data_IF_089378675254
#
_entry.id   IF_089378675254
#
_cell.length_a   1.000
_cell.length_b   1.000
_cell.length_c   1.000
_cell.angle_alpha   90.00
_cell.angle_beta   90.00
_cell.angle_gamma   90.00
#
_symmetry.space_group_name_H-M   'P 1'
#
loop_
_entity.id
_entity.type
_entity.pdbx_description
1 polymer ?
#
# COMPACT_ATOMS: atom_id res chain seq x y z
N UNK A 1 18.27 23.84 -60.94
CA UNK A 1 18.63 22.72 -60.72
C UNK A 1 18.98 21.95 -59.50
N UNK A 2 18.17 20.99 -59.93
CA UNK A 2 17.52 19.99 -58.77
C UNK A 2 18.47 18.66 -58.97
N UNK A 3 19.37 18.76 -57.97
CA UNK A 3 19.79 17.16 -57.47
C UNK A 3 19.23 16.14 -57.50
N UNK A 4 18.81 15.01 -57.55
CA UNK A 4 18.15 13.88 -57.34
C UNK A 4 18.98 13.31 -56.09
N UNK A 5 19.04 13.24 -55.15
CA UNK A 5 19.45 11.70 -54.24
C UNK A 5 18.67 10.72 -54.38
N UNK A 6 19.29 9.87 -54.82
CA UNK A 6 19.09 8.48 -54.96
C UNK A 6 18.88 7.76 -53.59
N UNK A 7 17.33 7.20 -53.22
CA UNK A 7 17.22 6.11 -52.45
C UNK A 7 18.08 5.57 -52.70
N UNK A 8 18.82 4.25 -51.09
CA UNK A 8 18.98 3.35 -51.66
C UNK A 8 18.36 2.72 -50.20
N UNK A 9 16.94 2.73 -50.55
CA UNK A 9 16.49 1.56 -49.29
C UNK A 9 17.04 0.05 -49.45
N UNK A 10 17.27 -0.01 -48.52
CA UNK A 10 17.84 -1.85 -48.41
C UNK A 10 16.80 -2.00 -47.44
N UNK A 11 16.08 -2.97 -47.89
CA UNK A 11 14.71 -3.50 -47.19
C UNK A 11 15.30 -4.90 -46.96
N UNK A 12 15.34 -4.81 -46.04
CA UNK A 12 15.93 -5.69 -44.84
C UNK A 12 14.75 -6.51 -44.52
N UNK A 13 14.03 -7.11 -45.10
CA UNK A 13 13.05 -7.88 -45.04
C UNK A 13 13.71 -9.29 -44.22
N UNK A 14 13.06 -8.61 -42.86
CA UNK A 14 13.75 -10.01 -42.08
C UNK A 14 12.73 -11.27 -42.41
N UNK A 15 13.31 -12.50 -42.88
CA UNK A 15 12.74 -13.52 -43.75
C UNK A 15 12.62 -13.94 -42.74
N UNK A 16 11.13 -14.78 -42.84
CA UNK A 16 10.66 -15.36 -41.58
C UNK A 16 11.08 -16.79 -41.62
N UNK A 17 11.45 -17.19 -42.11
CA UNK A 17 12.82 -18.64 -42.13
C UNK A 17 13.33 -18.62 -41.00
N UNK A 18 14.05 -17.56 -41.02
CA UNK A 18 14.82 -17.56 -39.45
C UNK A 18 14.53 -17.61 -37.95
N UNK A 19 13.11 -18.17 -38.11
CA UNK A 19 12.23 -18.37 -36.87
C UNK A 19 11.76 -19.58 -36.66
N UNK A 20 11.92 -20.43 -37.95
CA UNK A 20 11.80 -21.49 -37.87
C UNK A 20 13.00 -22.60 -37.55
N UNK A 21 13.25 -22.40 -36.03
CA UNK A 21 13.62 -23.83 -35.86
C UNK A 21 13.83 -23.42 -33.85
N UNK A 22 14.32 -24.82 -33.31
CA UNK A 22 13.88 -24.70 -31.52
C UNK A 22 15.14 -24.41 -31.08
N UNK A 23 16.06 -24.45 -31.79
CA UNK A 23 17.71 -23.00 -31.01
C UNK A 23 17.69 -21.99 -31.09
N UNK A 24 16.31 -21.39 -32.38
CA UNK A 24 16.24 -20.51 -32.57
C UNK A 24 15.66 -19.59 -31.43
N UNK A 25 14.29 -20.32 -31.42
CA UNK A 25 13.90 -19.89 -29.82
C UNK A 25 14.36 -20.14 -28.59
N UNK A 26 14.85 -21.06 -28.11
CA UNK A 26 15.70 -21.14 -27.29
C UNK A 26 16.60 -19.84 -27.10
N UNK A 27 17.74 -19.66 -28.21
CA UNK A 27 18.67 -18.47 -27.96
C UNK A 27 17.94 -17.62 -27.71
N UNK A 28 16.79 -16.89 -28.35
CA UNK A 28 16.08 -16.04 -27.91
C UNK A 28 14.81 -15.89 -27.01
N UNK A 29 14.86 -16.41 -25.83
CA UNK A 29 13.82 -16.91 -24.83
C UNK A 29 14.94 -16.77 -23.54
N UNK A 30 16.30 -17.51 -23.88
CA UNK A 30 17.25 -17.36 -23.18
C UNK A 30 17.73 -15.88 -22.90
N UNK A 31 17.53 -15.08 -24.04
CA UNK A 31 18.57 -13.65 -24.27
C UNK A 31 17.43 -12.64 -23.36
N UNK A 32 15.86 -12.97 -23.52
CA UNK A 32 14.92 -12.09 -22.90
C UNK A 32 15.12 -12.03 -21.37
N UNK A 33 15.43 -10.91 -21.03
CA UNK A 33 15.43 -10.48 -19.46
C UNK A 33 14.09 -11.13 -18.42
N UNK A 34 13.23 -11.49 -19.38
CA UNK A 34 11.76 -11.80 -18.60
C UNK A 34 11.71 -13.22 -18.45
N UNK A 35 10.71 -13.45 -17.65
CA UNK A 35 10.73 -15.00 -16.80
C UNK A 35 9.82 -15.79 -18.38
N UNK A 36 10.06 -16.88 -18.58
CA UNK A 36 9.49 -17.35 -19.92
C UNK A 36 9.03 -18.60 -19.41
N UNK A 37 7.63 -19.11 -19.03
CA UNK A 37 7.64 -20.73 -19.03
C UNK A 37 6.65 -21.27 -20.26
N UNK A 38 6.65 -22.42 -20.41
CA UNK A 38 5.84 -23.66 -21.37
C UNK A 38 4.98 -24.42 -20.82
N UNK A 39 3.89 -24.09 -20.37
CA UNK A 39 3.32 -25.07 -19.53
C UNK A 39 2.15 -26.26 -20.26
N UNK A 40 1.76 -27.51 -20.29
CA UNK A 40 0.61 -28.09 -20.63
C UNK A 40 -0.22 -29.16 -19.53
N UNK A 41 -1.14 -29.01 -19.13
CA UNK A 41 -1.40 -29.06 -18.07
C UNK A 41 -0.74 -28.37 -16.62
N UNK A 42 -0.47 -29.40 -15.95
CA UNK A 42 -0.10 -28.61 -14.57
C UNK A 42 1.71 -28.83 -14.44
N UNK A 43 2.14 -29.28 -15.40
CA UNK A 43 3.43 -29.61 -15.30
C UNK A 43 3.92 -28.66 -16.77
N UNK A 44 5.35 -27.84 -16.27
CA UNK A 44 6.28 -27.19 -16.85
C UNK A 44 7.41 -27.64 -17.61
N UNK A 45 6.94 -27.60 -19.44
CA UNK A 45 7.91 -27.85 -20.34
C UNK A 45 8.91 -27.20 -20.60
N UNK A 46 9.16 -25.90 -20.21
CA UNK A 46 10.12 -25.45 -20.74
C UNK A 46 10.35 -24.14 -20.13
N UNK A 47 11.15 -23.59 -19.40
CA UNK A 47 11.58 -22.38 -18.59
C UNK A 47 12.98 -21.52 -18.86
N UNK A 48 13.05 -20.49 -19.19
CA UNK A 48 14.26 -19.77 -19.68
C UNK A 48 15.27 -19.55 -18.28
N UNK A 49 16.53 -19.31 -18.44
CA UNK A 49 17.15 -18.64 -17.31
C UNK A 49 16.82 -17.65 -16.59
N UNK A 50 15.54 -16.32 -16.63
CA UNK A 50 15.02 -15.32 -15.82
C UNK A 50 13.97 -16.20 -15.30
N UNK A 51 13.61 -17.29 -15.65
CA UNK A 51 12.72 -18.07 -14.37
C UNK A 51 13.39 -18.33 -13.49
N UNK A 52 14.79 -19.04 -13.35
CA UNK A 52 15.63 -19.63 -12.69
C UNK A 52 15.53 -18.28 -11.55
N UNK A 53 16.12 -17.24 -12.42
CA UNK A 53 16.59 -16.13 -11.23
C UNK A 53 15.17 -15.53 -10.69
N UNK A 54 14.37 -15.08 -11.22
CA UNK A 54 12.83 -14.84 -10.12
C UNK A 54 12.56 -16.03 -9.18
N UNK A 55 12.42 -16.77 -9.72
CA UNK A 55 12.12 -18.23 -8.55
C UNK A 55 12.89 -18.72 -7.39
N UNK A 56 14.05 -18.52 -7.94
CA UNK A 56 15.13 -19.12 -7.14
C UNK A 56 15.28 -20.86 -7.30
N UNK A 57 14.50 -21.16 -8.26
CA UNK A 57 14.66 -22.42 -8.30
C UNK A 57 15.23 -22.69 -9.51
N UNK A 58 16.43 -24.06 -9.60
CA UNK A 58 17.11 -24.81 -10.55
C UNK A 58 16.02 -25.22 -11.90
N UNK A 59 16.03 -25.26 -12.98
CA UNK A 59 15.69 -25.32 -14.07
C UNK A 59 14.92 -26.89 -14.13
N UNK A 60 15.59 -27.56 -13.68
CA UNK A 60 15.25 -29.45 -13.12
C UNK A 60 14.57 -28.95 -12.26
N UNK A 61 14.49 -28.65 -11.25
CA UNK A 61 13.78 -28.34 -10.13
C UNK A 61 12.47 -28.05 -10.54
N UNK A 62 12.30 -26.74 -11.35
CA UNK A 62 11.01 -26.33 -12.06
C UNK A 62 10.30 -26.92 -13.02
N UNK A 63 10.83 -27.86 -13.86
CA UNK A 63 10.25 -29.11 -14.70
C UNK A 63 9.53 -30.25 -14.25
N UNK A 64 9.98 -30.32 -12.69
CA UNK A 64 9.76 -31.17 -11.92
C UNK A 64 8.33 -31.00 -11.28
N UNK A 65 8.27 -29.75 -10.73
CA UNK A 65 7.71 -29.62 -9.55
C UNK A 65 5.90 -29.22 -10.49
N UNK A 66 5.18 -28.63 -9.65
CA UNK A 66 3.64 -28.23 -10.22
C UNK A 66 3.97 -26.51 -10.12
N UNK A 67 3.46 -25.77 -10.84
CA UNK A 67 3.92 -24.80 -11.16
C UNK A 67 2.84 -23.63 -10.14
N UNK A 68 1.92 -24.68 -9.86
CA UNK A 68 1.10 -24.06 -8.71
C UNK A 68 1.62 -23.79 -7.33
N UNK A 69 2.55 -24.54 -7.03
CA UNK A 69 3.06 -24.79 -5.63
C UNK A 69 4.26 -23.18 -5.71
N UNK A 70 4.91 -22.90 -7.05
CA UNK A 70 5.14 -21.59 -6.99
C UNK A 70 4.33 -20.42 -6.42
N UNK A 71 3.30 -20.30 -7.11
CA UNK A 71 1.86 -19.46 -6.63
C UNK A 71 1.64 -19.10 -5.04
N UNK A 72 1.65 -18.24 -4.46
CA UNK A 72 1.02 -17.19 -3.24
C UNK A 72 -0.08 -17.76 -2.81
N UNK A 73 -0.33 -18.70 -1.77
CA UNK A 73 -1.77 -19.30 -1.50
C UNK A 73 -3.17 -17.99 -1.88
N UNK A 74 -3.02 -16.92 -1.62
CA UNK A 74 -3.72 -16.29 -1.85
C UNK A 74 -3.77 -15.43 -3.12
N UNK A 75 -3.33 -16.26 -4.14
CA UNK A 75 -3.53 -16.09 -5.51
C UNK A 75 -3.63 -17.14 -6.02
N UNK A 76 -3.66 -18.08 -6.06
CA UNK A 76 -4.06 -19.52 -6.51
C UNK A 76 -5.37 -19.49 -7.22
N UNK A 77 -6.41 -19.01 -6.34
CA UNK A 77 -7.94 -18.72 -6.65
C UNK A 77 -8.08 -18.24 -8.34
N UNK A 78 -7.43 -16.82 -8.34
CA UNK A 78 -6.97 -15.81 -9.06
C UNK A 78 -6.70 -16.58 -10.51
N UNK A 79 -5.42 -17.21 -10.34
CA UNK A 79 -4.66 -18.08 -11.17
C UNK A 79 -5.28 -19.29 -12.01
N UNK A 80 -6.20 -20.08 -10.98
CA UNK A 80 -7.43 -21.43 -11.90
C UNK A 80 -8.20 -20.82 -12.18
N UNK A 81 -8.68 -19.58 -12.14
CA UNK A 81 -9.95 -19.18 -13.09
C UNK A 81 -9.51 -18.53 -14.25
N UNK A 82 -8.43 -17.88 -14.24
CA UNK A 82 -7.76 -17.29 -15.55
C UNK A 82 -7.15 -18.15 -16.24
N UNK A 83 -6.55 -19.41 -15.93
CA UNK A 83 -5.79 -20.31 -16.49
C UNK A 83 -6.72 -21.61 -16.93
N UNK A 84 -7.68 -21.58 -16.73
CA UNK A 84 -9.17 -21.94 -17.38
C UNK A 84 -9.90 -21.90 -18.66
N UNK A 85 -9.24 -20.54 -18.62
CA UNK A 85 -10.67 -19.48 -19.76
C UNK A 85 -9.69 -19.86 -20.88
N UNK A 86 -10.45 -20.70 -22.01
CA UNK A 86 -10.20 -21.13 -23.42
C UNK A 86 -9.78 -19.93 -24.71
N UNK A 87 -9.15 -18.18 -23.98
CA UNK A 87 -9.19 -17.12 -24.97
C UNK A 87 -7.70 -17.19 -25.76
N UNK A 88 -7.87 -16.66 -26.58
CA UNK A 88 -7.01 -16.07 -27.59
C UNK A 88 -6.49 -15.27 -27.45
N UNK A 89 -6.59 -14.26 -26.20
CA UNK A 89 -6.18 -12.83 -26.36
C UNK A 89 -4.89 -12.96 -25.25
N UNK A 90 -4.02 -12.23 -25.47
CA UNK A 90 -2.74 -12.45 -24.36
C UNK A 90 -3.98 -11.78 -22.92
N UNK A 91 -4.09 -12.23 -22.06
CA UNK A 91 -4.46 -11.80 -20.61
C UNK A 91 -3.16 -11.79 -19.66
N UNK A 92 -3.35 -10.65 -19.16
CA UNK A 92 -2.64 -9.54 -18.14
C UNK A 92 -3.01 -9.95 -16.98
N UNK A 93 -1.84 -9.88 -16.02
CA UNK A 93 -2.54 -9.74 -14.49
C UNK A 93 -1.34 -9.67 -13.13
N UNK A 94 -1.57 -9.25 -12.06
CA UNK A 94 -0.45 -9.39 -11.01
C UNK A 94 -0.94 -10.55 -10.35
N UNK A 95 0.35 -11.05 -10.27
CA UNK A 95 0.10 -12.47 -8.83
C UNK A 95 1.43 -12.30 -7.69
N UNK A 96 1.15 -13.03 -7.15
CA UNK A 96 2.27 -12.80 -5.53
C UNK A 96 2.56 -14.80 -6.03
N UNK A 97 4.05 -14.37 -5.77
CA UNK A 97 5.07 -16.17 -5.95
C UNK A 97 5.54 -16.28 -4.65
N UNK A 98 6.19 -17.78 -4.13
CA UNK A 98 6.76 -17.95 -3.51
C UNK A 98 8.30 -18.74 -3.87
N UNK A 99 8.96 -17.86 -3.69
CA UNK A 99 10.76 -18.10 -4.28
C UNK A 99 11.06 -18.96 -3.21
N UNK A 100 12.27 -19.89 -3.38
CA UNK A 100 12.41 -21.07 -3.54
C UNK A 100 13.26 -21.01 -1.67
N UNK A 101 13.45 -19.54 -1.20
CA UNK A 101 14.22 -19.48 -0.12
C UNK A 101 13.16 -18.68 1.08
N UNK A 102 11.77 -19.21 0.48
CA UNK A 102 10.24 -18.32 1.04
C UNK A 102 10.15 -17.01 0.94
N UNK A 103 10.54 -16.00 0.33
CA UNK A 103 10.44 -14.94 -0.27
C UNK A 103 9.69 -14.45 -1.19
N UNK A 104 8.69 -13.75 -0.75
CA UNK A 104 7.66 -13.08 -1.90
C UNK A 104 8.22 -12.19 -2.46
N UNK A 105 7.62 -12.19 -4.21
CA UNK A 105 7.69 -11.68 -5.35
C UNK A 105 6.33 -11.46 -6.33
N UNK A 106 6.12 -10.30 -6.29
CA UNK A 106 5.24 -9.86 -7.43
C UNK A 106 5.28 -9.77 -8.71
N UNK A 107 5.02 -10.52 -9.87
CA UNK A 107 5.43 -10.69 -10.95
C UNK A 107 3.69 -10.27 -11.80
N UNK A 108 4.33 -9.46 -12.86
CA UNK A 108 3.18 -8.98 -13.74
C UNK A 108 3.37 -10.66 -14.76
N UNK A 109 2.18 -11.00 -15.04
CA UNK A 109 1.77 -12.30 -15.84
C UNK A 109 1.36 -11.89 -17.26
N UNK A 110 1.54 -12.19 -18.26
CA UNK A 110 0.91 -12.52 -19.61
C UNK A 110 1.04 -13.82 -20.19
N UNK A 111 -0.49 -14.32 -20.27
CA UNK A 111 -0.51 -15.61 -20.77
C UNK A 111 -1.41 -15.85 -22.43
N UNK A 112 -0.63 -16.53 -23.15
CA UNK A 112 -1.02 -16.84 -24.28
C UNK A 112 -1.46 -18.35 -24.55
N UNK A 113 -2.01 -18.73 -25.83
CA UNK A 113 -1.93 -20.47 -25.72
C UNK A 113 -1.48 -20.49 -27.12
N UNK A 114 -0.38 -21.42 -27.05
CA UNK A 114 0.44 -21.58 -28.55
C UNK A 114 0.54 -22.91 -28.55
N UNK A 115 0.81 -23.63 -30.12
CA UNK A 115 1.07 -24.65 -30.25
C UNK A 115 2.65 -25.54 -29.64
N UNK A 116 2.71 -26.73 -28.91
CA UNK A 116 4.21 -26.55 -29.05
C UNK A 116 3.84 -28.21 -28.74
N UNK A 117 5.30 -28.71 -29.36
CA UNK A 117 5.19 -30.24 -29.94
C UNK A 117 3.91 -30.59 -30.14
N UNK A 118 2.86 -30.41 -31.08
CA UNK A 118 1.88 -30.65 -31.77
C UNK A 118 0.96 -30.78 -30.39
N UNK A 119 0.73 -29.88 -29.59
CA UNK A 119 -0.30 -29.68 -28.57
C UNK A 119 -0.24 -27.90 -27.73
N UNK A 120 -1.44 -28.16 -27.58
CA UNK A 120 -1.87 -26.64 -26.71
C UNK A 120 -1.29 -26.76 -25.49
N UNK A 121 -0.42 -26.00 -25.54
CA UNK A 121 0.64 -25.11 -24.11
C UNK A 121 -0.10 -23.83 -23.98
N UNK A 122 0.81 -23.18 -22.62
CA UNK A 122 0.38 -22.03 -22.36
C UNK A 122 1.45 -21.65 -22.20
N UNK A 123 1.91 -20.75 -22.83
CA UNK A 123 2.74 -19.73 -22.63
C UNK A 123 2.42 -18.70 -21.39
N UNK A 124 3.87 -18.57 -21.05
CA UNK A 124 3.56 -17.76 -19.69
C UNK A 124 4.97 -16.50 -19.82
N UNK A 125 4.70 -15.46 -19.83
CA UNK A 125 5.77 -14.59 -19.64
C UNK A 125 5.43 -13.69 -18.76
N UNK A 126 6.51 -13.65 -17.42
CA UNK A 126 6.46 -12.69 -16.21
C UNK A 126 7.69 -11.73 -16.02
N UNK A 127 7.03 -10.55 -15.27
CA UNK A 127 8.21 -9.54 -14.92
C UNK A 127 8.19 -9.06 -13.81
N UNK A 128 9.15 -9.13 -12.81
CA UNK A 128 9.24 -9.17 -11.68
C UNK A 128 9.09 -7.35 -11.45
N UNK A 129 8.05 -7.11 -10.65
CA UNK A 129 7.22 -5.99 -9.91
C UNK A 129 7.52 -5.67 -8.40
N UNK A 130 8.46 -6.04 -8.01
CA UNK A 130 8.58 -5.79 -6.73
C UNK A 130 8.87 -4.91 -5.95
N UNK A 131 10.35 -4.73 -6.66
CA UNK A 131 10.42 -3.18 -6.72
C UNK A 131 9.42 -1.71 -7.33
N UNK A 132 8.45 -2.18 -8.09
CA UNK A 132 7.76 -1.39 -8.59
C UNK A 132 6.40 -1.17 -7.19
N UNK A 133 6.18 -2.22 -6.48
CA UNK A 133 5.19 -2.72 -5.80
C UNK A 133 5.30 -1.83 -4.11
N UNK A 134 7.05 -2.31 -4.45
CA UNK A 134 7.17 -1.68 -2.87
C UNK A 134 7.42 -0.24 -2.65
N UNK A 135 7.86 0.65 -3.89
CA UNK A 135 8.25 1.99 -3.88
C UNK A 135 6.59 2.27 -4.17
N UNK A 136 5.30 2.51 -4.84
CA UNK A 136 4.08 2.47 -5.16
C UNK A 136 3.68 2.46 -3.28
N UNK A 137 3.91 1.54 -2.77
CA UNK A 137 3.65 1.36 -0.94
C UNK A 137 4.14 2.22 -0.06
N UNK A 138 5.46 2.79 -0.08
CA UNK A 138 6.43 3.45 0.05
C UNK A 138 5.64 5.05 -0.06
N UNK A 139 5.03 5.20 -1.41
CA UNK A 139 4.83 6.86 -1.61
C UNK A 139 3.67 6.56 -1.15
N UNK A 140 2.44 5.35 -0.86
CA UNK A 140 1.15 5.97 -0.24
C UNK A 140 1.40 5.88 0.95
N UNK A 141 2.65 5.01 1.28
CA UNK A 141 2.96 5.50 2.90
C UNK A 141 3.23 6.87 3.48
N UNK A 142 4.07 7.46 2.63
CA UNK A 142 4.36 8.59 2.94
C UNK A 142 3.31 9.93 2.39
N UNK A 143 2.68 9.37 1.50
CA UNK A 143 1.50 10.45 1.50
C UNK A 143 -0.04 10.17 2.23
N UNK A 144 0.50 9.67 3.39
CA UNK A 144 -0.33 9.49 4.48
C UNK A 144 -0.42 9.29 5.37
N UNK A 145 0.87 9.77 6.02
CA UNK A 145 1.38 9.58 7.59
C UNK A 145 2.52 10.73 7.78
N UNK A 146 2.93 11.34 8.90
CA UNK A 146 3.43 12.26 9.80
C UNK A 146 4.75 11.47 9.64
N UNK A 147 5.69 11.79 9.18
CA UNK A 147 6.72 11.32 9.02
C UNK A 147 7.47 11.72 10.68
N UNK A 148 7.45 12.25 11.21
CA UNK A 148 7.86 12.61 12.82
C UNK A 148 7.28 11.60 13.61
N UNK A 149 6.03 11.71 13.78
CA UNK A 149 4.63 11.16 14.77
C UNK A 149 5.02 9.24 14.53
N UNK A 150 4.53 9.12 12.91
CA UNK A 150 4.32 8.26 12.40
C UNK A 150 2.64 7.48 12.36
N UNK A 151 1.89 8.56 12.78
CA UNK A 151 0.16 8.59 12.93
C UNK A 151 0.01 9.10 11.77
N UNK A 152 -1.38 9.23 11.10
CA UNK A 152 -2.11 9.70 10.00
C UNK A 152 -1.25 11.37 10.00
N UNK A 153 -1.61 11.40 8.56
CA UNK A 153 -0.93 13.17 8.61
C UNK A 153 -2.13 13.92 8.31
N UNK A 154 -2.37 14.73 7.55
CA UNK A 154 -4.23 15.64 7.76
C UNK A 154 -4.64 14.98 6.53
N UNK A 155 -4.26 14.40 5.46
CA UNK A 155 -4.83 13.63 4.32
C UNK A 155 -4.86 12.33 4.62
N UNK A 156 -4.49 11.45 5.31
CA UNK A 156 -5.41 10.60 5.93
C UNK A 156 -6.58 10.77 7.13
N UNK A 157 -6.49 11.87 7.54
CA UNK A 157 -7.45 12.57 8.69
C UNK A 157 -8.55 13.08 7.70
N UNK A 158 -8.76 13.79 6.73
CA UNK A 158 -9.38 14.41 5.85
C UNK A 158 -10.46 12.73 5.39
N UNK A 159 -9.31 11.74 4.83
CA UNK A 159 -9.88 10.79 3.95
C UNK A 159 -10.53 9.36 5.00
N UNK A 160 -10.37 9.54 6.43
CA UNK A 160 -10.86 8.67 7.28
C UNK A 160 -12.15 9.18 7.82
N UNK A 161 -12.28 10.62 7.79
CA UNK A 161 -13.33 11.30 8.29
C UNK A 161 -14.80 11.23 7.46
N UNK A 162 -14.44 11.81 5.96
CA UNK A 162 -15.45 11.64 5.04
C UNK A 162 -15.80 10.09 4.78
N UNK A 163 -15.15 8.93 4.95
CA UNK A 163 -15.75 8.04 5.20
C UNK A 163 -16.77 7.58 6.39
N UNK A 164 -16.08 8.21 7.53
CA UNK A 164 -17.30 7.71 8.85
C UNK A 164 -18.03 8.38 8.53
N UNK A 165 -18.35 9.97 8.30
CA UNK A 165 -19.24 10.51 7.74
C UNK A 165 -20.66 9.78 7.04
N UNK A 166 -19.77 9.25 5.80
CA UNK A 166 -20.61 8.43 4.98
C UNK A 166 -21.09 7.14 5.41
N UNK A 167 -20.40 6.27 6.57
CA UNK A 167 -20.47 5.04 7.00
C UNK A 167 -21.76 5.52 7.96
N UNK A 168 -21.72 6.60 8.77
CA UNK A 168 -22.88 6.82 9.84
C UNK A 168 -24.07 7.31 9.14
N UNK A 169 -24.11 8.24 7.99
CA UNK A 169 -25.11 8.16 7.28
C UNK A 169 -25.82 7.16 6.86
N UNK A 170 -24.73 5.94 7.08
CA UNK A 170 -25.79 4.54 6.32
C UNK A 170 -26.37 3.68 7.36
N UNK A 171 -26.20 3.83 8.23
CA UNK A 171 -25.97 3.09 9.86
C UNK A 171 -26.79 3.77 10.96
N UNK A 172 -27.24 4.95 10.42
CA UNK A 172 -27.41 5.21 12.26
C UNK A 172 -26.24 5.47 13.20
N UNK A 173 -25.27 5.02 12.92
CA UNK A 173 -24.20 4.75 14.47
C UNK A 173 -23.64 6.24 14.48
N UNK A 174 -23.33 6.64 15.42
CA UNK A 174 -22.85 8.10 15.44
C UNK A 174 -20.87 7.81 15.45
N UNK A 175 -20.32 8.98 15.00
CA UNK A 175 -18.91 9.16 15.08
C UNK A 175 -18.47 10.11 15.73
N UNK A 176 -17.58 10.15 16.67
CA UNK A 176 -16.81 11.05 17.30
C UNK A 176 -15.52 11.68 16.54
N UNK A 177 -15.22 13.12 16.65
CA UNK A 177 -13.99 13.57 16.70
C UNK A 177 -13.14 14.31 17.60
N UNK A 178 -12.11 14.06 17.72
CA UNK A 178 -11.08 14.45 19.02
C UNK A 178 -10.29 15.30 18.76
N UNK A 179 -10.24 16.39 18.59
CA UNK A 179 -9.21 17.33 18.43
C UNK A 179 -8.21 17.68 19.69
N UNK A 180 -6.74 17.31 19.35
CA UNK A 180 -5.78 17.56 20.54
C UNK A 180 -4.88 19.00 20.04
N UNK A 181 -4.53 19.60 20.97
CA UNK A 181 -3.14 20.40 20.61
C UNK A 181 -2.22 20.12 21.80
N UNK A 182 -1.09 20.11 21.78
CA UNK A 182 0.00 19.68 22.72
C UNK A 182 0.36 21.11 23.67
N UNK A 183 -0.06 21.22 24.58
CA UNK A 183 -0.29 22.51 25.47
C UNK A 183 1.58 22.68 25.26
N UNK A 184 1.84 24.11 25.38
CA UNK A 184 2.71 25.11 26.09
C UNK A 184 4.20 24.34 24.87
N UNK A 185 3.96 23.69 23.46
CA UNK A 185 4.95 22.81 22.70
C UNK A 185 6.13 24.15 22.29
N UNK A 186 5.52 25.60 22.13
CA UNK A 186 6.71 26.42 21.90
C UNK A 186 7.46 27.01 23.37
N UNK A 187 6.67 26.52 24.39
CA UNK A 187 7.81 27.29 25.85
C UNK A 187 8.59 25.57 26.37
N UNK A 188 8.34 24.60 25.89
CA UNK A 188 9.32 23.72 25.77
C UNK A 188 10.56 23.21 24.90
N UNK A 189 10.18 24.05 23.54
CA UNK A 189 10.92 24.42 22.57
C UNK A 189 12.03 25.37 23.07
N UNK A 190 11.39 26.39 23.52
CA UNK A 190 12.69 27.62 24.02
C UNK A 190 13.39 27.22 25.32
N UNK A 191 12.43 26.72 26.33
CA UNK A 191 13.26 26.10 26.98
C UNK A 191 14.49 24.88 27.35
N UNK A 192 13.95 23.93 26.46
CA UNK A 192 14.66 22.50 26.15
C UNK A 192 15.26 22.52 24.92
N UNK A 193 15.02 22.72 24.26
CA UNK A 193 15.30 23.07 22.74
C UNK A 193 14.31 22.09 21.64
N UNK A 194 14.68 21.95 20.34
CA UNK A 194 13.81 21.87 19.63
C UNK A 194 13.66 20.05 19.43
N UNK A 195 14.73 19.60 20.10
CA UNK A 195 14.45 18.22 19.95
C UNK A 195 13.93 17.57 20.48
N UNK A 196 13.79 18.17 22.10
CA UNK A 196 12.85 17.69 23.03
C UNK A 196 11.70 17.96 22.63
N UNK A 197 11.01 19.32 22.02
CA UNK A 197 9.90 19.50 21.51
C UNK A 197 9.33 18.23 20.80
N UNK A 198 10.00 17.79 19.46
CA UNK A 198 9.35 16.79 18.51
C UNK A 198 9.82 14.99 19.32
N UNK A 199 10.57 15.14 20.65
CA UNK A 199 10.14 13.87 21.56
C UNK A 199 8.80 14.37 22.32
N UNK A 200 8.76 15.59 22.65
CA UNK A 200 6.96 15.88 23.28
C UNK A 200 6.09 15.19 22.05
N UNK A 201 6.30 15.33 21.04
CA UNK A 201 5.19 14.87 19.94
C UNK A 201 5.29 13.90 19.47
N UNK A 202 6.18 12.93 20.01
CA UNK A 202 6.17 11.78 19.82
C UNK A 202 5.42 10.68 20.90
N UNK A 203 5.82 11.54 22.12
CA UNK A 203 5.35 11.09 23.29
C UNK A 203 3.82 11.24 23.40
N UNK A 204 2.96 12.27 22.62
CA UNK A 204 1.85 12.27 22.34
C UNK A 204 1.16 11.28 21.78
N UNK A 205 1.63 11.58 20.30
CA UNK A 205 1.66 10.12 19.57
C UNK A 205 1.58 8.40 20.36
N UNK A 206 2.41 8.17 20.98
CA UNK A 206 2.65 6.94 21.80
C UNK A 206 1.12 6.92 22.41
N UNK A 207 0.91 7.67 23.20
CA UNK A 207 0.08 7.57 24.04
C UNK A 207 -1.46 7.25 22.85
N UNK A 208 -1.49 8.07 21.91
CA UNK A 208 -2.55 7.87 21.14
C UNK A 208 -2.65 6.67 20.21
N UNK A 209 -1.33 6.02 19.69
CA UNK A 209 -1.18 4.48 19.79
C UNK A 209 -2.20 3.68 20.94
N UNK A 210 -1.95 3.51 21.74
CA UNK A 210 -2.01 2.81 23.42
C UNK A 210 -3.14 2.91 23.45
N UNK A 211 -3.94 4.01 23.41
CA UNK A 211 -5.41 4.18 23.37
C UNK A 211 -6.46 4.31 22.84
N UNK A 212 -5.66 3.93 21.28
CA UNK A 212 -6.98 4.34 20.17
C UNK A 212 -7.09 2.45 19.50
N UNK A 213 -8.26 2.10 19.19
CA UNK A 213 -8.61 0.85 18.65
C UNK A 213 -8.21 0.77 17.20
N UNK A 214 -7.75 -0.58 16.59
CA UNK A 214 -7.98 -0.61 15.23
C UNK A 214 -8.61 0.11 14.48
N UNK A 215 -9.95 -0.26 14.93
CA UNK A 215 -11.00 1.03 14.45
C UNK A 215 -10.84 2.11 14.34
N UNK A 216 -10.10 2.91 14.93
CA UNK A 216 -9.98 4.34 15.26
C UNK A 216 -9.34 5.06 14.44
N UNK A 217 -8.58 6.07 13.88
CA UNK A 217 -7.85 6.83 13.63
C UNK A 217 -7.12 8.21 14.09
N UNK A 218 -6.03 7.97 14.17
CA UNK A 218 -5.20 8.81 14.92
C UNK A 218 -4.32 9.71 13.95
N UNK A 219 -4.36 10.88 13.48
CA UNK A 219 -3.31 11.77 12.92
C UNK A 219 -3.09 13.16 13.54
N UNK A 220 -1.84 13.42 13.09
CA UNK A 220 -1.21 14.82 13.09
C UNK A 220 -1.26 15.32 12.30
N UNK A 221 -2.24 17.15 12.41
CA UNK A 221 -2.47 17.81 10.84
C UNK A 221 -2.10 18.61 10.99
N UNK A 222 -1.00 19.24 12.37
CA UNK A 222 -0.91 20.96 12.16
C UNK A 222 0.59 20.43 13.22
N UNK A 223 1.06 21.82 13.63
CA UNK A 223 2.35 21.78 14.58
C UNK A 223 2.43 21.05 15.31
N UNK A 224 1.42 21.29 16.22
CA UNK A 224 1.18 20.73 17.37
C UNK A 224 -0.20 19.79 17.73
N UNK A 225 -0.92 19.67 16.58
CA UNK A 225 -2.26 19.69 16.38
C UNK A 225 -2.48 18.05 16.27
N UNK A 226 -3.21 17.29 16.99
CA UNK A 226 -3.72 15.82 16.51
C UNK A 226 -5.23 15.91 16.67
N UNK A 227 -5.71 15.06 15.70
CA UNK A 227 -7.26 14.47 15.99
C UNK A 227 -7.04 12.55 15.97
N UNK A 228 -8.26 12.98 16.80
CA UNK A 228 -8.86 11.42 16.49
C UNK A 228 -10.43 10.99 16.20
N UNK A 229 -10.32 10.04 15.69
CA UNK A 229 -11.64 10.09 14.52
C UNK A 229 -12.08 8.49 15.24
N UNK A 230 -13.03 8.47 16.41
CA UNK A 230 -13.87 6.92 16.82
C UNK A 230 -15.24 7.00 16.22
N UNK A 231 -14.85 5.42 15.36
CA UNK A 231 -16.67 5.33 14.77
C UNK A 231 -17.38 4.73 15.85
N UNK A 232 -18.43 4.61 16.16
CA UNK A 232 -19.70 3.77 16.68
C UNK A 232 -18.97 4.80 17.84
N UNK A 233 -19.16 5.73 18.34
CA UNK A 233 -18.82 6.28 19.58
C UNK A 233 -19.89 7.71 19.54
N UNK A 234 -20.39 7.67 20.97
CA UNK A 234 -20.97 8.78 21.71
C UNK A 234 -20.35 9.73 22.36
N UNK A 235 -20.87 10.53 22.70
CA UNK A 235 -20.17 12.33 23.36
C UNK A 235 -19.70 11.29 24.68
N UNK A 236 -20.57 10.64 24.98
CA UNK A 236 -19.58 10.63 26.65
C UNK A 236 -18.37 9.47 26.62
N UNK A 237 -18.69 8.33 25.63
CA UNK A 237 -17.88 7.53 25.07
C UNK A 237 -16.41 8.02 24.91
N UNK A 238 -16.47 9.06 23.84
CA UNK A 238 -15.64 10.10 23.38
C UNK A 238 -14.52 10.92 24.85
N UNK A 239 -15.64 11.41 25.33
CA UNK A 239 -15.15 11.96 27.15
C UNK A 239 -14.30 11.07 27.74
N UNK A 240 -14.67 9.88 27.62
CA UNK A 240 -14.02 8.61 28.45
C UNK A 240 -12.49 8.65 27.68
N UNK A 241 -12.49 8.42 26.36
CA UNK A 241 -11.37 8.39 25.54
C UNK A 241 -10.63 9.66 26.03
N UNK A 242 -11.08 11.06 25.68
CA UNK A 242 -10.46 12.31 25.95
C UNK A 242 -9.51 12.16 27.55
N UNK A 243 -10.21 11.78 28.32
CA UNK A 243 -10.16 11.90 29.98
C UNK A 243 -8.36 10.93 29.80
N UNK A 244 -8.72 9.53 29.34
CA UNK A 244 -7.91 8.60 29.56
C UNK A 244 -6.81 8.84 29.02
N UNK A 245 -6.36 9.73 27.92
CA UNK A 245 -5.54 10.26 26.70
C UNK A 245 -4.36 11.33 27.93
N UNK A 246 -5.39 12.31 28.49
CA UNK A 246 -5.13 13.32 29.67
C UNK A 246 -4.09 12.79 30.67
N UNK A 247 -5.03 11.69 31.40
CA UNK A 247 -4.29 10.92 32.37
C UNK A 247 -2.95 10.06 32.04
N UNK A 248 -3.38 9.58 30.75
CA UNK A 248 -1.98 8.58 30.53
C UNK A 248 -0.78 9.89 30.37
N UNK A 249 -0.99 11.02 29.65
CA UNK A 249 -0.24 11.70 29.68
C UNK A 249 0.42 12.81 30.68
N UNK A 250 -0.44 12.93 31.79
CA UNK A 250 -0.13 12.96 32.89
C UNK A 250 0.69 12.47 33.86
N UNK A 251 0.46 10.91 34.15
CA UNK A 251 1.34 9.90 34.19
C UNK A 251 2.51 9.60 33.69
N UNK A 252 2.79 10.34 32.87
CA UNK A 252 3.89 10.06 32.36
C UNK A 252 5.42 10.44 32.76
N UNK A 253 6.20 9.61 33.51
CA UNK A 253 7.12 9.98 34.38
C UNK A 253 8.19 10.64 33.33
N UNK A 254 8.44 10.78 32.22
CA UNK A 254 9.58 11.63 31.38
C UNK A 254 9.47 13.11 31.43
N UNK A 255 10.89 13.76 31.18
CA UNK A 255 10.35 14.97 31.63
C UNK A 255 10.52 15.65 29.61
N UNK A 256 10.29 17.16 30.14
CA UNK A 256 9.13 17.76 30.47
C UNK A 256 7.76 17.26 30.82
N UNK A 257 7.14 17.68 31.63
CA UNK A 257 5.77 16.68 31.54
C UNK A 257 4.56 17.29 30.91
N UNK A 258 3.90 16.41 30.00
CA UNK A 258 3.01 17.29 29.06
C UNK A 258 1.94 17.03 29.55
N UNK A 259 1.36 17.82 28.64
CA UNK A 259 -0.36 18.19 28.94
C UNK A 259 -0.71 18.31 27.29
N UNK A 260 -2.18 17.76 27.25
CA UNK A 260 -3.14 18.34 26.21
C UNK A 260 -4.34 18.76 26.41
N UNK A 261 -4.62 20.30 25.63
CA UNK A 261 -5.96 20.40 25.79
C UNK A 261 -6.78 19.63 24.39
N UNK A 262 -8.11 18.96 24.88
CA UNK A 262 -8.72 18.36 23.55
C UNK A 262 -10.35 18.69 23.55
N UNK A 263 -10.57 18.93 22.81
CA UNK A 263 -12.14 19.57 22.01
C UNK A 263 -12.59 17.86 21.57
N UNK A 264 -13.91 17.72 21.81
CA UNK A 264 -14.97 17.00 21.60
C UNK A 264 -15.98 17.21 20.45
N UNK A 265 -15.88 16.74 19.71
CA UNK A 265 -17.54 16.69 18.53
C UNK A 265 -18.12 15.32 18.19
N UNK A 266 -19.33 15.48 17.86
CA UNK A 266 -19.83 14.14 17.36
C UNK A 266 -21.06 14.47 16.31
N UNK A 267 -20.84 13.64 15.22
CA UNK A 267 -21.33 13.45 14.01
C UNK A 267 -22.81 12.51 14.26
N UNK A 268 -23.87 12.98 14.24
CA UNK A 268 -24.24 14.28 13.15
C UNK A 268 -24.87 15.64 14.27
N UNK A 269 -24.72 14.84 15.33
CA UNK A 269 -25.20 15.75 16.82
C UNK A 269 -24.47 16.90 16.43
N UNK A 270 -23.31 17.68 16.78
CA UNK A 270 -22.64 18.86 16.52
C UNK A 270 -21.80 19.42 15.76
N UNK A 271 -22.49 18.56 14.21
CA UNK A 271 -22.29 19.27 12.61
C UNK A 271 -22.83 18.34 11.80
N UNK A 272 -23.58 18.45 10.81
CA UNK A 272 -23.84 17.97 9.32
C UNK A 272 -22.61 17.96 8.50
N UNK A 273 -21.81 18.84 8.65
CA UNK A 273 -20.39 18.71 8.02
C UNK A 273 -19.29 18.31 8.14
N UNK A 274 -18.06 17.91 7.88
CA UNK A 274 -16.92 17.70 8.21
C UNK A 274 -16.39 19.46 9.04
N UNK A 275 -16.59 20.15 7.86
CA UNK A 275 -16.20 21.57 8.72
C UNK A 275 -16.73 22.00 9.64
N UNK A 276 -18.46 21.69 9.79
CA UNK A 276 -18.92 22.27 10.92
C UNK A 276 -18.70 21.36 12.24
N UNK A 277 -18.36 20.20 12.03
CA UNK A 277 -17.97 19.20 13.08
C UNK A 277 -16.45 19.68 13.81
N UNK A 278 -15.59 19.93 13.08
CA UNK A 278 -14.31 20.20 12.67
C UNK A 278 -14.24 21.62 13.80
N UNK A 279 -14.99 22.72 13.41
CA UNK A 279 -15.31 24.03 14.09
C UNK A 279 -16.08 23.81 15.35
N UNK A 280 -16.54 22.61 16.02
CA UNK A 280 -17.43 22.64 17.01
C UNK A 280 -15.90 21.78 18.00
N UNK A 281 -15.26 20.81 17.47
CA UNK A 281 -14.19 20.30 18.12
C UNK A 281 -13.27 21.56 18.77
N UNK A 282 -13.02 21.72 17.83
CA UNK A 282 -12.00 23.66 18.01
C UNK A 282 -12.57 24.22 18.70
N UNK A 283 -13.53 24.72 18.62
CA UNK A 283 -14.04 25.60 19.80
C UNK A 283 -14.25 24.82 21.23
N UNK A 284 -14.19 23.69 21.32
CA UNK A 284 -14.56 23.45 22.98
C UNK A 284 -12.73 23.17 22.98
N UNK A 285 -12.07 22.50 22.25
CA UNK A 285 -10.64 22.74 22.18
C UNK A 285 -9.85 24.52 22.91
N UNK A 286 -10.25 25.57 22.18
CA UNK A 286 -10.23 26.32 22.52
C UNK A 286 -10.33 26.84 24.26
N UNK A 287 -11.62 26.65 24.42
CA UNK A 287 -12.00 26.90 25.82
C UNK A 287 -11.20 25.88 26.59
N UNK A 288 -10.53 24.93 26.39
CA UNK A 288 -9.88 23.68 27.61
C UNK A 288 -8.31 24.58 27.40
N UNK A 289 -7.74 25.78 26.66
CA UNK A 289 -6.16 26.13 26.45
C UNK A 289 -6.32 26.87 27.80
N UNK A 290 -5.06 26.38 28.73
CA UNK A 290 -4.90 27.11 29.90
C UNK A 290 -4.18 28.76 29.30
N UNK A 291 -4.99 29.48 30.44
CA UNK A 291 -4.58 31.03 29.87
C UNK A 291 -2.82 31.26 30.20
#
# INVERSE_FOLDING_TARGET
MLTKIRERGGDALLRPELLCGEANFRTLAEAIACAIFISQGKRLHYVNHAAETITGYAREELLSMNFRDLIHPDCRELVLKRGGARQRDAEQYEVKILKKNGDERWLGVSTAIIEFDGMLASLVSAFDLTERKHAEEKVQLLALTDPLTGLGNCRRLVEALDAEVKRTGRTGRPCAVLLLDLDQLKMINYRYGHLIGRQALCRLADVLRVDCRASDTAARYGSDEFAVILPETTVAAARVVASRIRSRLATDSLQPPLSASIGVAVYPQDGETIEALLCTADRELYGMKPV
#
